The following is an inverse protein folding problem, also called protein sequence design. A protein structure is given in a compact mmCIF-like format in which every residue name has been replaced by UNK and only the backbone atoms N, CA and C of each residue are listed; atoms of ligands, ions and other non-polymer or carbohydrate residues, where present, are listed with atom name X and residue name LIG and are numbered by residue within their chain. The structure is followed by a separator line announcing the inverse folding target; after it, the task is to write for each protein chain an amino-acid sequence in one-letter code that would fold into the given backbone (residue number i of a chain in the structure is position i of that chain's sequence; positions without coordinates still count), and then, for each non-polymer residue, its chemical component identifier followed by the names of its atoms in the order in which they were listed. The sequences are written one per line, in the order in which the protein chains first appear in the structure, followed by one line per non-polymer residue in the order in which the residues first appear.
data_IF_032244626150
#
_entry.id   IF_032244626150
#
_cell.length_a   1.000
_cell.length_b   1.000
_cell.length_c   1.000
_cell.angle_alpha   90.00
_cell.angle_beta   90.00
_cell.angle_gamma   90.00
#
_symmetry.space_group_name_H-M   'P 1'
#
loop_
_entity.id
_entity.type
_entity.pdbx_description
1 polymer ?
#
# COMPACT_ATOMS: atom_id res chain seq x y z
N UNK A 1 11.77 -6.79 10.70
CA UNK A 1 10.96 -6.53 9.64
C UNK A 1 9.54 -6.05 9.81
N UNK A 2 8.92 -5.16 9.65
CA UNK A 2 7.40 -5.24 9.85
C UNK A 2 6.83 -5.71 9.05
N UNK A 3 5.81 -6.71 9.59
CA UNK A 3 4.82 -7.04 8.70
C UNK A 3 3.85 -5.89 7.71
N UNK A 4 3.31 -6.04 6.76
CA UNK A 4 2.48 -4.88 6.39
C UNK A 4 1.76 -4.73 6.61
N UNK A 5 0.88 -5.29 7.91
CA UNK A 5 -0.27 -5.62 8.96
C UNK A 5 0.32 -4.75 10.69
N UNK A 6 1.71 -4.44 10.77
CA UNK A 6 2.13 -4.36 12.10
C UNK A 6 1.75 -2.71 12.08
N UNK A 7 0.38 -2.18 12.44
CA UNK A 7 0.27 -0.72 12.58
C UNK A 7 0.54 -1.10 14.12
N UNK A 8 1.67 -0.32 14.57
CA UNK A 8 2.12 0.29 15.69
C UNK A 8 0.47 0.42 16.53
N UNK A 9 0.68 -0.11 18.20
CA UNK A 9 -0.27 0.27 18.74
C UNK A 9 -0.17 1.65 18.89
N UNK A 10 -1.33 2.45 19.41
CA UNK A 10 -1.89 3.60 19.26
C UNK A 10 -1.91 4.56 17.98
N UNK A 11 -2.11 3.61 17.14
CA UNK A 11 -1.96 4.39 15.78
C UNK A 11 -3.13 5.35 15.42
N UNK A 12 -3.31 6.04 15.10
CA UNK A 12 -4.64 6.33 14.57
C UNK A 12 -4.66 5.97 12.84
N UNK A 13 -5.45 5.54 12.30
CA UNK A 13 -5.95 5.05 10.64
C UNK A 13 -6.72 5.55 10.25
N UNK A 14 -6.27 6.24 8.87
CA UNK A 14 -7.14 6.89 8.01
C UNK A 14 -7.92 5.41 7.09
N UNK A 15 -8.88 5.41 6.71
CA UNK A 15 -9.56 4.36 6.24
C UNK A 15 -10.23 5.46 4.93
N UNK A 16 -9.94 5.53 3.86
CA UNK A 16 -10.67 6.35 2.61
C UNK A 16 -11.19 5.94 1.72
N UNK A 17 -11.35 4.63 1.84
CA UNK A 17 -11.92 3.60 0.77
C UNK A 17 -13.10 2.72 1.60
N UNK A 18 -13.93 2.45 0.82
CA UNK A 18 -15.20 1.92 1.21
C UNK A 18 -14.60 0.41 1.48
N UNK A 19 -15.77 -0.13 2.63
CA UNK A 19 -15.72 -1.52 3.44
C UNK A 19 -15.64 -2.63 2.50
N UNK A 20 -16.26 -2.34 1.45
CA UNK A 20 -16.58 -3.52 0.95
C UNK A 20 -15.27 -4.48 -0.17
N UNK A 21 -14.37 -3.28 -0.37
CA UNK A 21 -12.87 -3.56 -0.87
C UNK A 21 -11.93 -4.28 -0.13
N UNK A 22 -11.19 -5.32 0.01
CA UNK A 22 -10.31 -5.80 0.45
C UNK A 22 -9.46 -4.99 1.57
N UNK A 23 -8.95 -4.39 0.95
CA UNK A 23 -7.24 -2.99 1.15
C UNK A 23 -8.26 -2.75 2.46
N UNK A 24 -9.22 -1.55 2.07
CA UNK A 24 -9.93 -0.79 3.38
C UNK A 24 -10.64 -1.78 4.35
N UNK A 25 -11.17 -2.87 3.82
CA UNK A 25 -11.83 -3.84 5.13
C UNK A 25 -10.26 -4.27 5.91
N UNK A 26 -9.15 -4.86 5.54
CA UNK A 26 -8.18 -5.38 6.06
C UNK A 26 -7.64 -4.68 7.20
N UNK A 27 -7.21 -3.62 6.67
CA UNK A 27 -6.26 -2.36 6.97
C UNK A 27 -7.24 -1.85 8.35
N UNK A 28 -8.43 -1.53 8.22
CA UNK A 28 -9.45 -1.16 9.27
C UNK A 28 -9.99 -2.11 10.07
N UNK A 29 -10.11 -3.42 10.11
CA UNK A 29 -10.10 -4.60 10.99
C UNK A 29 -8.92 -4.78 11.50
N UNK A 30 -7.94 -5.07 10.94
CA UNK A 30 -6.61 -5.19 11.81
C UNK A 30 -5.54 -4.27 12.85
N UNK A 31 -6.33 -2.49 12.64
CA UNK A 31 -6.08 -1.28 13.40
C UNK A 31 -6.97 -1.78 14.31
N UNK A 32 -8.40 -1.53 14.55
CA UNK A 32 -9.30 -1.76 15.72
C UNK A 32 -8.63 -2.92 16.52
N UNK A 33 -8.69 -4.29 15.69
CA UNK A 33 -8.01 -5.68 16.54
C UNK A 33 -6.88 -5.25 17.42
N UNK A 34 -5.95 -4.27 17.21
CA UNK A 34 -5.02 -3.77 17.80
C UNK A 34 -5.18 -2.91 18.70
N UNK A 35 -6.62 -2.24 18.68
CA UNK A 35 -6.95 -1.41 20.06
C UNK A 35 -6.13 0.45 19.16
N UNK A 36 -6.57 0.47 18.08
CA UNK A 36 -6.04 1.44 17.32
C UNK A 36 -7.25 2.08 17.00
N UNK A 37 -7.25 3.40 16.70
CA UNK A 37 -8.52 4.29 16.03
C UNK A 37 -8.14 4.47 14.58
N UNK A 38 -9.64 4.06 14.24
CA UNK A 38 -10.19 4.21 12.90
C UNK A 38 -10.74 5.19 12.44
N UNK A 39 -10.39 6.20 11.05
CA UNK A 39 -10.61 7.10 11.23
C UNK A 39 -11.55 6.54 9.21
N UNK A 40 -13.23 6.73 8.94
CA UNK A 40 -13.54 6.45 8.26
C UNK A 40 -13.96 7.58 7.36
N UNK A 41 -13.59 7.63 6.26
CA UNK A 41 -14.31 8.55 5.09
C UNK A 41 -15.67 7.60 4.36
N UNK A 42 -16.79 8.45 4.24
CA UNK A 42 -17.78 8.20 3.53
C UNK A 42 -17.72 8.05 2.04
N UNK A 43 -17.39 8.97 1.37
CA UNK A 43 -16.95 8.85 0.20
C UNK A 43 -14.89 10.10 0.09
N UNK A 44 -14.00 9.18 -0.80
CA UNK A 44 -13.01 9.80 -0.91
C UNK A 44 -13.05 11.42 -1.33
N UNK A 45 -12.65 12.43 -0.85
CA UNK A 45 -12.09 13.56 -1.48
C UNK A 45 -10.83 13.87 -0.48
N UNK A 46 -9.80 14.41 -1.78
CA UNK A 46 -9.21 15.00 -1.17
C UNK A 46 -8.18 15.77 -0.66
N UNK A 47 -9.23 17.23 -0.28
CA UNK A 47 -8.90 18.03 0.81
C UNK A 47 -9.24 17.60 1.96
N UNK A 48 -10.62 17.09 2.45
CA UNK A 48 -10.95 16.45 3.45
C UNK A 48 -9.65 15.53 3.79
N UNK A 49 -9.30 14.23 2.95
CA UNK A 49 -8.21 13.14 3.34
C UNK A 49 -7.17 13.61 4.41
N UNK A 50 -6.86 15.32 3.41
CA UNK A 50 -5.49 16.17 4.40
C UNK A 50 -6.08 16.57 5.51
N UNK A 51 -7.17 17.12 5.31
CA UNK A 51 -7.78 18.39 6.76
C UNK A 51 -8.31 16.92 7.98
N UNK A 52 -8.52 15.55 7.50
CA UNK A 52 -8.51 14.43 8.39
C UNK A 52 -7.49 14.10 8.94
N UNK A 53 -6.43 14.32 8.42
CA UNK A 53 -4.71 13.58 8.66
C UNK A 53 -4.65 14.85 9.66
N UNK A 54 -4.74 15.50 9.31
CA UNK A 54 -4.44 17.11 10.85
C UNK A 54 -5.04 16.55 12.08
N UNK A 55 -6.45 16.85 11.91
CA UNK A 55 -7.21 17.16 12.89
C UNK A 55 -7.50 15.64 13.32
N UNK A 56 -6.99 14.71 13.15
CA UNK A 56 -6.96 13.47 13.87
C UNK A 56 -5.56 12.89 14.60
N UNK A 57 -4.55 13.37 14.07
CA UNK A 57 -3.11 13.03 13.82
C UNK A 57 -2.81 11.40 13.21
N UNK A 58 -3.56 11.34 12.04
CA UNK A 58 -3.27 10.63 11.62
C UNK A 58 -1.90 9.82 11.13
N UNK A 59 -1.75 8.55 11.55
CA UNK A 59 -0.09 7.85 11.44
C UNK A 59 -0.19 6.76 10.22
N UNK A 60 -1.36 6.65 9.77
CA UNK A 60 -1.14 5.68 8.93
C UNK A 60 -2.10 5.58 7.91
N UNK A 61 -1.71 5.56 6.54
CA UNK A 61 -2.86 5.59 5.57
C UNK A 61 -2.37 4.41 4.50
N UNK A 62 -3.80 3.61 4.02
CA UNK A 62 -3.39 2.96 2.65
C UNK A 62 -4.57 3.61 1.68
N UNK A 63 -3.68 3.83 0.53
CA UNK A 63 -4.69 4.22 -0.54
C UNK A 63 -4.56 3.56 -1.52
N UNK A 64 -5.21 3.74 -2.86
CA UNK A 64 -4.76 3.50 -4.39
C UNK A 64 -4.13 4.98 -5.37
N UNK A 65 -3.41 4.77 -6.10
CA UNK A 65 -2.79 5.69 -6.61
C UNK A 65 -3.63 6.72 -7.29
N UNK A 66 -4.76 6.06 -7.67
CA UNK A 66 -5.93 7.59 -8.19
C UNK A 66 -6.27 8.38 -6.65
N UNK A 67 -6.25 8.01 -5.84
CA UNK A 67 -6.60 8.86 -4.98
C UNK A 67 -5.61 10.01 -4.13
N UNK A 68 -3.84 9.25 -4.44
CA UNK A 68 -2.69 9.83 -4.16
C UNK A 68 -2.53 10.89 -5.50
N UNK A 69 -3.42 10.52 -6.76
CA UNK A 69 -3.03 11.62 -7.85
C UNK A 69 -4.17 12.72 -7.68
N UNK A 70 -5.02 11.87 -7.11
CA UNK A 70 -5.84 13.55 -7.17
C UNK A 70 -5.99 14.30 -5.62
N UNK A 71 -5.07 14.05 -4.64
CA UNK A 71 -4.41 14.55 -3.49
C UNK A 71 -3.14 15.55 -4.20
N UNK A 72 -2.41 14.77 -5.36
CA UNK A 72 -1.74 15.65 -5.92
C UNK A 72 -1.89 16.76 -6.92
N UNK A 73 -2.95 16.60 -7.30
CA UNK A 73 -3.94 17.62 -8.17
C UNK A 73 -4.03 18.92 -7.31
N UNK A 74 -4.51 18.74 -6.28
CA UNK A 74 -4.89 20.04 -5.48
C UNK A 74 -3.90 21.22 -5.74
N UNK A 75 -4.14 22.40 -5.86
CA UNK A 75 -3.36 23.74 -5.77
C UNK A 75 -2.63 23.55 -4.58
N UNK A 76 -0.85 24.17 -4.58
CA UNK A 76 -0.06 23.83 -4.29
C UNK A 76 -0.81 25.09 -2.75
N UNK A 77 -0.75 25.83 -2.64
CA UNK A 77 -1.16 26.02 -0.95
C UNK A 77 -2.36 25.36 -0.62
N UNK A 78 -3.38 25.02 -0.98
CA UNK A 78 -4.16 24.25 -0.33
C UNK A 78 -3.17 22.70 -0.14
N UNK A 79 -2.28 22.05 -0.91
CA UNK A 79 -1.92 20.92 -0.69
C UNK A 79 -1.03 20.93 1.12
N UNK A 80 -0.38 22.31 0.81
CA UNK A 80 0.60 22.67 1.81
C UNK A 80 0.44 22.85 3.02
N UNK A 81 -1.17 23.87 2.71
CA UNK A 81 -1.69 24.10 4.24
C UNK A 81 -1.89 22.95 5.34
N UNK A 82 -1.76 21.84 4.76
CA UNK A 82 -2.07 20.85 6.33
C UNK A 82 -0.89 20.52 6.70
N UNK A 83 -0.88 20.06 8.13
CA UNK A 83 0.17 19.65 8.86
C UNK A 83 -0.03 17.94 8.89
N UNK A 84 1.04 17.28 7.92
CA UNK A 84 1.12 15.56 7.93
C UNK A 84 2.33 15.07 8.47
N UNK A 85 3.00 15.42 9.42
CA UNK A 85 3.88 15.23 10.35
C UNK A 85 3.57 14.35 11.21
N UNK A 86 2.23 13.98 11.43
CA UNK A 86 1.85 12.91 12.28
C UNK A 86 1.67 11.05 11.23
N UNK A 87 2.37 11.72 10.18
CA UNK A 87 2.14 10.49 9.21
C UNK A 87 3.44 9.33 9.20
N UNK A 88 3.59 8.33 9.34
CA UNK A 88 4.44 7.71 9.57
C UNK A 88 4.74 6.42 8.32
N UNK A 89 3.58 5.95 8.00
CA UNK A 89 2.79 5.22 6.81
C UNK A 89 2.02 5.68 5.85
N UNK A 90 1.94 6.19 4.87
CA UNK A 90 1.20 6.10 3.47
C UNK A 90 1.96 5.43 2.60
N UNK A 91 0.87 4.12 2.63
CA UNK A 91 0.68 3.06 1.34
C UNK A 91 0.25 3.48 0.20
N UNK A 92 0.40 2.45 -0.85
CA UNK A 92 0.07 2.28 -1.95
C UNK A 92 -0.31 0.53 -2.50
N UNK A 93 -1.57 0.90 -3.41
CA UNK A 93 -2.07 -0.67 -3.39
C UNK A 93 -2.80 -0.89 -4.52
N UNK A 94 -3.33 -2.25 -5.22
CA UNK A 94 -4.43 -2.11 -5.92
C UNK A 94 -4.28 -2.10 -7.64
N UNK A 95 -3.26 -1.03 -7.84
CA UNK A 95 -2.66 -1.19 -9.38
C UNK A 95 -1.46 -0.16 -9.03
N UNK A 96 -0.64 -0.44 -10.53
CA UNK A 96 0.05 0.47 -10.60
C UNK A 96 1.00 1.99 -10.47
N UNK A 97 1.91 2.44 -9.65
CA UNK A 97 1.73 3.72 -9.39
C UNK A 97 2.61 4.03 -10.27
N UNK A 98 2.07 5.21 -11.05
CA UNK A 98 2.87 6.24 -11.93
C UNK A 98 4.56 6.34 -11.37
N UNK A 99 5.47 6.15 -11.81
CA UNK A 99 7.14 6.52 -11.73
C UNK A 99 7.02 8.04 -11.09
N UNK A 100 6.54 9.24 -11.90
CA UNK A 100 6.76 10.35 -11.48
C UNK A 100 5.89 10.81 -10.27
N UNK A 101 4.60 10.07 -9.97
CA UNK A 101 3.59 10.48 -9.07
C UNK A 101 3.92 10.17 -7.56
N UNK A 102 4.78 8.67 -7.80
CA UNK A 102 5.95 7.91 -7.03
C UNK A 102 6.93 8.92 -6.20
N UNK A 103 7.80 9.53 -7.11
CA UNK A 103 8.82 9.93 -6.59
C UNK A 103 8.49 11.80 -6.25
N UNK A 104 7.24 12.45 -6.52
CA UNK A 104 6.50 13.46 -6.04
C UNK A 104 6.60 13.02 -4.66
N UNK A 105 5.41 12.03 -4.49
CA UNK A 105 5.30 11.83 -3.20
C UNK A 105 6.36 11.59 -2.22
N UNK A 106 7.16 11.06 -2.74
CA UNK A 106 8.58 11.08 -1.60
C UNK A 106 9.09 12.17 -1.13
N UNK A 107 9.54 12.47 -2.48
CA UNK A 107 9.92 14.41 -2.36
C UNK A 107 9.02 14.92 -1.24
N UNK A 108 7.87 15.09 -1.53
CA UNK A 108 7.33 15.53 -0.46
C UNK A 108 7.08 15.32 1.13
N UNK A 109 7.23 13.43 1.58
CA UNK A 109 7.32 12.93 2.90
C UNK A 109 7.66 12.67 3.16
N UNK A 110 9.15 12.49 2.73
CA UNK A 110 10.48 11.85 2.67
C UNK A 110 10.41 10.23 1.90
N UNK A 111 11.17 9.58 1.76
CA UNK A 111 11.01 7.94 1.57
C UNK A 111 11.08 7.49 2.36
N UNK A 112 10.83 7.50 3.59
CA UNK A 112 10.69 6.53 4.66
C UNK A 112 9.30 6.51 5.50
N UNK A 113 8.40 7.21 4.69
CA UNK A 113 6.97 6.97 4.94
C UNK A 113 5.83 6.75 4.03
N UNK A 114 6.63 5.97 2.43
CA UNK A 114 6.09 5.83 1.24
C UNK A 114 6.06 4.61 1.18
N UNK A 115 5.17 3.47 1.07
CA UNK A 115 5.22 2.10 1.25
C UNK A 115 4.62 1.80 -0.40
N UNK A 116 4.73 0.58 -1.21
CA UNK A 116 4.29 0.12 -1.93
C UNK A 116 3.77 -1.59 -1.27
N UNK A 117 2.46 -2.16 -1.81
CA UNK A 117 1.86 -2.92 -1.47
C UNK A 117 1.74 -3.64 -2.48
N UNK A 118 2.37 -4.70 -3.26
CA UNK A 118 1.89 -5.58 -4.12
C UNK A 118 1.14 -6.91 -4.01
N UNK A 119 -0.03 -7.49 -4.16
CA UNK A 119 -0.70 -8.73 -3.80
C UNK A 119 -1.89 -8.69 -4.20
N UNK A 120 -2.63 -10.03 -4.26
CA UNK A 120 -4.16 -10.15 -4.56
C UNK A 120 -4.81 -10.21 -3.50
N UNK A 121 -6.34 -10.04 -3.51
CA UNK A 121 -7.00 -10.89 -2.52
C UNK A 121 -7.18 -11.85 -2.11
N UNK A 122 -6.53 -12.75 -3.20
CA UNK A 122 -6.80 -14.21 -2.77
C UNK A 122 -5.52 -14.41 -1.72
N UNK A 123 -4.58 -13.48 -1.47
CA UNK A 123 -3.84 -13.93 -0.36
C UNK A 123 -2.57 -14.75 -1.03
N UNK A 124 -2.31 -15.41 -2.13
CA UNK A 124 -1.66 -16.22 -2.59
C UNK A 124 -0.34 -15.77 -2.53
N UNK A 125 0.72 -14.28 -2.51
CA UNK A 125 1.22 -13.75 -1.90
C UNK A 125 1.61 -12.10 -1.65
N UNK A 126 2.39 -11.73 -1.58
CA UNK A 126 2.74 -10.48 -1.46
C UNK A 126 4.09 -9.42 -1.38
N UNK A 127 3.95 -8.68 -1.66
CA UNK A 127 5.67 -7.95 -1.80
C UNK A 127 5.54 -6.75 -0.93
N UNK A 128 6.30 -5.72 -0.09
CA UNK A 128 6.31 -5.07 0.60
C UNK A 128 7.54 -3.62 0.30
N UNK A 129 7.48 -2.87 0.14
CA UNK A 129 8.47 -2.15 -0.22
C UNK A 129 8.50 -0.49 0.22
N UNK A 130 9.02 0.10 0.31
CA UNK A 130 10.00 1.05 1.30
C UNK A 130 10.36 2.03 0.02
N UNK A 131 9.98 3.58 0.23
CA UNK A 131 10.51 4.40 -0.67
C UNK A 131 12.15 4.74 -0.93
N UNK A 132 12.46 4.02 0.30
CA UNK A 132 13.97 4.32 0.21
C UNK A 132 14.77 3.19 -0.78
N UNK A 133 14.06 1.96 -0.54
CA UNK A 133 14.46 0.34 -1.17
C UNK A 133 14.07 0.97 -2.99
N UNK A 134 12.82 1.63 -3.09
CA UNK A 134 12.29 1.98 -4.43
C UNK A 134 12.73 2.71 -5.44
N UNK A 135 13.89 3.85 -4.43
CA UNK A 135 14.46 4.98 -4.95
C UNK A 135 15.86 4.23 -5.70
N UNK A 136 16.49 2.94 -4.99
CA UNK A 136 17.60 2.17 -5.43
C UNK A 136 17.16 1.14 -6.28
N UNK A 137 15.73 0.99 -6.59
CA UNK A 137 14.80 0.00 -7.63
C UNK A 137 13.98 0.63 -8.56
N UNK A 138 14.11 1.52 -8.74
CA UNK A 138 12.47 2.07 -9.58
C UNK A 138 11.94 0.99 -10.16
N UNK A 139 10.52 0.94 -10.62
CA UNK A 139 9.58 0.36 -11.17
C UNK A 139 9.45 -0.96 -10.22
N UNK A 140 10.31 -1.69 -9.66
CA UNK A 140 9.98 -2.85 -8.33
C UNK A 140 9.06 -2.51 -8.05
N UNK A 141 8.54 -3.60 -7.72
CA UNK A 141 7.35 -4.04 -6.39
C UNK A 141 7.71 -4.33 -5.23
N UNK A 142 9.04 -4.53 -4.90
CA UNK A 142 9.68 -4.92 -3.49
C UNK A 142 9.89 -6.59 -3.46
N UNK A 143 10.25 -6.73 -2.29
CA UNK A 143 10.77 -7.96 -1.62
C UNK A 143 9.21 -8.88 -1.43
N UNK A 144 9.01 -10.06 -1.67
CA UNK A 144 8.25 -10.97 -0.85
C UNK A 144 8.08 -11.16 0.54
N UNK A 145 6.94 -10.96 1.07
CA UNK A 145 6.73 -11.16 3.00
C UNK A 145 6.15 -12.40 2.82
N UNK A 146 5.64 -12.27 4.20
CA UNK A 146 5.33 -13.57 4.98
C UNK A 146 5.73 -15.04 4.52
N UNK A 147 6.68 -15.24 3.88
CA UNK A 147 7.32 -16.31 3.78
C UNK A 147 6.60 -16.83 2.28
N UNK A 148 6.03 -16.28 1.27
CA UNK A 148 5.38 -16.44 0.10
C UNK A 148 6.16 -16.68 -1.04
N UNK A 149 6.05 -16.99 -1.70
CA UNK A 149 7.23 -17.75 -2.95
C UNK A 149 6.82 -16.85 -4.50
N UNK A 150 7.53 -16.59 -5.18
CA UNK A 150 7.26 -16.54 -6.69
C UNK A 150 7.89 -17.00 -7.75
N UNK A 151 7.69 -16.90 -9.07
CA UNK A 151 8.01 -17.39 -10.18
C UNK A 151 7.36 -16.80 -11.08
N UNK A 152 8.62 -16.94 -12.40
CA UNK A 152 8.02 -15.77 -13.08
C UNK A 152 8.43 -16.59 -14.73
N UNK A 153 7.12 -17.20 -14.95
CA UNK A 153 7.20 -18.42 -16.52
C UNK A 153 6.78 -17.65 -17.62
N UNK A 154 7.51 -18.33 -18.45
CA UNK A 154 6.91 -18.55 -19.36
C UNK A 154 5.78 -18.75 -19.97
N UNK A 155 5.27 -19.14 -21.73
CA UNK A 155 4.59 -19.44 -22.38
C UNK A 155 4.41 -20.93 -22.39
N UNK A 156 5.41 -21.21 -22.17
CA UNK A 156 5.38 -22.78 -22.11
C UNK A 156 5.61 -23.43 -20.72
N UNK A 157 5.56 -22.56 -19.65
CA UNK A 157 5.67 -22.81 -18.33
C UNK A 157 6.67 -22.79 -17.74
N UNK A 158 8.18 -22.51 -18.28
CA UNK A 158 9.26 -22.85 -18.03
C UNK A 158 9.84 -21.29 -17.22
N UNK A 159 11.12 -21.42 -16.22
CA UNK A 159 10.62 -20.35 -15.23
C UNK A 159 12.03 -19.58 -16.18
N UNK A 160 11.64 -18.30 -16.34
CA UNK A 160 12.47 -17.11 -17.02
C UNK A 160 13.55 -17.11 -16.22
N UNK A 161 14.81 -16.56 -17.22
CA UNK A 161 15.90 -16.20 -16.64
C UNK A 161 15.42 -14.82 -16.04
N UNK A 162 16.48 -14.15 -14.70
CA UNK A 162 16.45 -12.94 -14.53
C UNK A 162 16.48 -11.84 -15.74
N UNK A 163 15.38 -11.05 -15.36
CA UNK A 163 15.39 -9.70 -16.63
C UNK A 163 14.58 -10.28 -17.69
N UNK A 164 14.09 -11.73 -18.03
CA UNK A 164 13.12 -12.03 -18.97
C UNK A 164 11.76 -11.36 -18.40
N UNK A 165 11.19 -10.99 -19.17
CA UNK A 165 9.33 -10.78 -18.84
C UNK A 165 8.87 -12.33 -19.17
N UNK A 166 7.87 -12.26 -18.33
CA UNK A 166 7.05 -13.59 -17.97
C UNK A 166 5.94 -13.43 -17.23
N UNK A 167 4.92 -14.18 -17.00
CA UNK A 167 3.83 -14.00 -15.91
C UNK A 167 4.17 -14.47 -14.70
N UNK A 168 3.76 -13.90 -13.84
CA UNK A 168 4.42 -14.02 -12.52
C UNK A 168 3.11 -14.70 -11.61
N UNK A 169 4.04 -15.82 -10.89
CA UNK A 169 3.08 -16.84 -10.12
C UNK A 169 3.42 -16.56 -8.58
N UNK A 170 2.52 -16.43 -7.97
CA UNK A 170 2.51 -16.41 -6.54
C UNK A 170 1.97 -17.59 -5.51
N UNK A 171 2.59 -17.68 -4.89
CA UNK A 171 2.32 -18.70 -3.86
C UNK A 171 2.55 -18.63 -2.23
N UNK A 172 1.45 -18.71 -1.92
CA UNK A 172 1.41 -18.71 0.03
C UNK A 172 2.83 -19.75 0.08
N UNK A 173 2.89 -19.39 2.20
CA UNK A 173 3.89 -20.12 2.40
C UNK A 173 3.46 -21.55 2.75
N UNK A 174 2.16 -21.95 2.37
CA UNK A 174 1.69 -23.12 3.23
C UNK A 174 1.75 -23.91 1.84
N UNK A 175 2.06 -23.69 0.58
CA UNK A 175 1.62 -24.03 -0.32
C UNK A 175 0.14 -24.09 -1.37
N UNK A 176 -0.03 -24.63 -2.38
CA UNK A 176 -0.79 -24.41 -3.26
C UNK A 176 -2.26 -24.82 -2.23
N UNK A 177 -3.28 -24.12 -2.48
CA UNK A 177 -4.80 -24.25 -2.03
C UNK A 177 -4.83 -23.53 -0.77
N UNK A 178 -3.87 -23.42 0.16
CA UNK A 178 -3.98 -22.95 1.55
C UNK A 178 -4.65 -21.69 1.59
N UNK A 179 -4.81 -20.57 0.57
CA UNK A 179 -5.48 -19.41 0.64
C UNK A 179 -6.39 -19.32 0.53
N UNK A 180 -7.11 -20.10 -0.71
CA UNK A 180 -8.54 -19.67 -0.99
C UNK A 180 -8.77 -20.98 -2.16
N UNK A 181 -9.75 -21.09 -2.85
CA UNK A 181 -9.97 -21.74 -3.65
C UNK A 181 -11.70 -20.90 -4.26
N UNK A 182 -12.06 -21.64 -6.02
CA UNK A 182 -13.28 -21.03 -6.47
C UNK A 182 -14.26 -22.14 -6.20
N UNK A 183 -15.57 -21.95 -5.74
CA UNK A 183 -16.24 -22.63 -5.41
C UNK A 183 -16.99 -23.23 -6.82
#
# INVERSE_FOLDING_TARGET
TYSVFDIPSKSCVLNPGPLYHNAPFAFAHHALFRGNRVVGMERFDAETALALIEQHAVTWVMMVPTMMHRIWRLPDDVRNNYDLSSLKIVGHVASPMPIWLKERWIEWLGPGRVYELYGGTEGTGATWMSGNEWLEHKGSVGKLINGSRARILDENGDECAPGVIGEVYLMPQDGPGSSYHYV
#
